data_IF_274703810403
#
_entry.id   IF_274703810403
#
_cell.length_a   1.000
_cell.length_b   1.000
_cell.length_c   1.000
_cell.angle_alpha   90.00
_cell.angle_beta   90.00
_cell.angle_gamma   90.00
#
_symmetry.space_group_name_H-M   'P 1'
#
loop_
_entity.id
_entity.type
_entity.pdbx_description
1 polymer ?
#
# COMPACT_ATOMS: atom_id res chain seq x y z
N UNK A 1 -23.69 54.15 -17.98
CA UNK A 1 -24.73 54.53 -19.52
C UNK A 1 -24.70 53.38 -20.73
N UNK A 2 -25.67 53.17 -21.41
CA UNK A 2 -26.52 53.54 -21.56
C UNK A 2 -27.07 51.85 -22.69
N UNK A 3 -28.31 51.54 -22.02
CA UNK A 3 -29.53 50.78 -22.03
C UNK A 3 -29.88 51.15 -23.51
N UNK A 4 -30.85 50.49 -23.73
CA UNK A 4 -31.72 50.15 -25.04
C UNK A 4 -31.50 49.09 -26.50
N UNK A 5 -32.26 48.16 -26.66
CA UNK A 5 -33.73 48.20 -26.47
C UNK A 5 -34.18 46.96 -27.22
N UNK A 6 -35.22 46.30 -27.05
CA UNK A 6 -36.70 45.57 -27.41
C UNK A 6 -36.25 44.15 -28.23
N UNK A 7 -37.28 43.21 -28.42
CA UNK A 7 -38.00 43.00 -28.76
C UNK A 7 -37.91 41.45 -28.51
N UNK A 8 -39.09 41.14 -27.60
CA UNK A 8 -40.65 40.33 -27.83
C UNK A 8 -40.73 39.37 -28.71
N UNK A 9 -41.14 37.87 -28.02
CA UNK A 9 -41.57 36.84 -28.73
C UNK A 9 -42.62 36.63 -27.60
N UNK A 10 -43.57 36.44 -27.63
CA UNK A 10 -44.76 35.17 -27.20
C UNK A 10 -44.36 33.62 -25.85
N UNK A 11 -45.49 34.15 -25.11
CA UNK A 11 -45.74 33.19 -23.75
C UNK A 11 -46.43 32.30 -24.53
N UNK A 12 -46.17 30.63 -24.48
CA UNK A 12 -46.86 29.80 -25.08
C UNK A 12 -46.84 28.70 -24.03
N UNK A 13 -47.74 28.95 -23.39
CA UNK A 13 -48.89 27.74 -22.64
C UNK A 13 -47.70 26.77 -22.31
N UNK A 14 -47.21 26.41 -20.90
CA UNK A 14 -46.98 25.18 -20.84
C UNK A 14 -47.49 24.82 -18.82
N UNK A 15 -48.42 24.11 -18.70
CA UNK A 15 -48.56 23.52 -17.87
C UNK A 15 -47.89 23.27 -16.14
N UNK A 16 -48.20 24.49 -15.42
CA UNK A 16 -47.08 23.71 -13.53
C UNK A 16 -47.47 22.18 -13.43
N UNK A 17 -46.47 21.64 -13.15
CA UNK A 17 -45.79 20.89 -11.86
C UNK A 17 -44.87 21.00 -11.50
N UNK A 18 -43.80 21.43 -11.30
CA UNK A 18 -42.42 20.59 -10.75
C UNK A 18 -42.03 21.15 -9.15
N UNK A 19 -42.22 20.76 -8.37
CA UNK A 19 -41.85 20.46 -6.83
C UNK A 19 -40.64 20.12 -7.42
N UNK A 20 -39.28 21.06 -7.39
CA UNK A 20 -37.87 20.13 -7.39
C UNK A 20 -37.29 20.73 -6.27
N UNK A 21 -37.10 19.60 -5.74
CA UNK A 21 -35.83 19.59 -4.20
C UNK A 21 -34.59 19.40 -5.21
N UNK A 22 -33.88 19.54 -4.55
CA UNK A 22 -32.51 19.47 -5.40
C UNK A 22 -31.46 18.15 -5.00
N UNK A 23 -30.52 17.94 -5.34
CA UNK A 23 -29.29 17.54 -5.03
C UNK A 23 -29.18 15.47 -4.62
N UNK A 24 -29.20 14.46 -5.49
CA UNK A 24 -27.49 14.15 -5.07
C UNK A 24 -27.62 13.13 -6.26
N UNK A 25 -26.61 13.35 -7.08
CA UNK A 25 -25.34 12.36 -7.13
C UNK A 25 -25.51 10.52 -6.96
N UNK A 26 -26.13 10.11 -7.82
CA UNK A 26 -25.29 8.81 -8.53
C UNK A 26 -24.46 8.25 -6.99
N UNK A 27 -24.60 7.35 -6.60
CA UNK A 27 -23.31 6.55 -5.81
C UNK A 27 -23.39 5.20 -7.15
N UNK A 28 -22.86 4.88 -8.05
CA UNK A 28 -22.19 3.59 -8.57
C UNK A 28 -21.99 2.55 -7.31
N UNK A 29 -22.48 2.04 -7.35
CA UNK A 29 -21.89 0.51 -6.92
C UNK A 29 -20.94 0.25 -7.13
N UNK A 30 -19.92 0.55 -7.26
CA UNK A 30 -18.50 0.32 -6.43
C UNK A 30 -18.63 -0.51 -5.42
N UNK A 31 -18.81 -1.64 -5.73
CA UNK A 31 -18.61 -2.54 -4.79
C UNK A 31 -16.90 -2.43 -4.60
N UNK A 32 -16.57 -1.73 -3.47
CA UNK A 32 -15.12 -1.61 -2.92
C UNK A 32 -14.35 -2.67 -2.49
N UNK A 33 -14.19 -3.47 -2.64
CA UNK A 33 -13.15 -4.27 -2.14
C UNK A 33 -12.38 -3.77 -0.93
N UNK A 34 -12.47 -4.14 0.39
CA UNK A 34 -11.47 -3.81 1.34
C UNK A 34 -9.57 -3.67 0.35
N UNK A 35 -9.49 -2.27 0.11
CA UNK A 35 -8.55 -2.25 -0.02
C UNK A 35 -7.99 -2.08 0.98
N UNK A 36 -7.88 -3.25 2.03
CA UNK A 36 -6.61 -3.28 2.85
C UNK A 36 -5.46 -2.63 2.54
N UNK A 37 -5.79 -1.05 2.42
CA UNK A 37 -4.45 -0.50 2.55
C UNK A 37 -3.62 -0.70 4.06
N UNK A 38 -2.55 -1.04 3.88
CA UNK A 38 -1.61 -1.32 5.18
C UNK A 38 -1.83 -0.33 5.57
N UNK A 39 -2.65 -0.79 6.78
CA UNK A 39 -2.62 0.45 8.05
C UNK A 39 -1.44 0.59 8.35
N UNK A 40 -1.26 1.86 9.21
CA UNK A 40 0.44 2.52 9.20
C UNK A 40 0.07 2.04 10.81
N UNK A 41 0.09 0.65 11.30
CA UNK A 41 0.90 -0.07 12.18
C UNK A 41 2.19 -0.07 11.62
N UNK A 42 2.93 0.71 12.60
CA UNK A 42 4.25 0.69 12.58
C UNK A 42 5.03 -0.58 12.52
N UNK A 43 4.50 -1.10 11.65
CA UNK A 43 4.75 -3.03 12.10
C UNK A 43 6.43 -2.91 12.07
N UNK A 44 6.80 -2.81 13.11
CA UNK A 44 8.75 -3.09 13.24
C UNK A 44 9.01 -4.08 12.58
N UNK A 45 10.18 -4.42 11.90
CA UNK A 45 10.36 -5.48 11.28
C UNK A 45 11.26 -6.53 12.08
N UNK A 46 10.50 -7.79 12.08
CA UNK A 46 11.10 -8.94 13.04
C UNK A 46 12.27 -9.54 12.26
N UNK A 47 13.19 -9.70 13.21
CA UNK A 47 14.32 -10.72 12.68
C UNK A 47 14.05 -11.82 12.27
N UNK A 48 14.79 -12.57 10.72
CA UNK A 48 13.84 -13.92 10.10
C UNK A 48 13.15 -13.51 9.77
N UNK A 49 12.16 -11.95 9.23
CA UNK A 49 11.24 -11.63 8.12
C UNK A 49 11.82 -11.95 7.24
N UNK A 50 10.73 -12.46 6.06
CA UNK A 50 11.36 -12.38 4.32
C UNK A 50 10.90 -10.99 3.73
N UNK A 51 11.42 -10.30 3.24
CA UNK A 51 11.28 -9.44 2.00
C UNK A 51 11.30 -9.56 1.19
N UNK A 52 10.26 -8.86 0.38
CA UNK A 52 10.42 -8.70 -1.06
C UNK A 52 10.86 -7.13 -1.35
N UNK A 53 11.92 -7.07 -2.51
CA UNK A 53 12.16 -5.39 -2.72
C UNK A 53 12.23 -5.77 -4.15
N UNK A 54 11.32 -4.78 -4.32
CA UNK A 54 11.05 -4.53 -5.89
C UNK A 54 11.46 -3.44 -6.43
N UNK A 55 12.59 -3.50 -7.61
CA UNK A 55 13.26 -2.25 -8.23
C UNK A 55 12.86 -1.81 -9.12
N UNK A 56 11.62 -1.06 -9.61
CA UNK A 56 10.73 -0.68 -10.69
C UNK A 56 11.77 -0.18 -11.90
N UNK A 57 12.74 0.70 -11.63
CA UNK A 57 13.74 1.20 -12.15
C UNK A 57 14.66 0.13 -12.97
N UNK A 58 14.89 -1.19 -11.95
CA UNK A 58 15.83 -2.26 -12.62
C UNK A 58 15.26 -3.50 -12.31
N UNK A 59 14.07 -3.91 -13.14
CA UNK A 59 13.47 -5.12 -12.67
C UNK A 59 14.81 -6.65 -12.38
N UNK A 60 15.91 -6.72 -12.46
CA UNK A 60 16.92 -7.06 -12.60
C UNK A 60 17.57 -6.99 -10.80
N UNK A 61 17.26 -6.43 -10.60
CA UNK A 61 17.59 -6.37 -9.07
C UNK A 61 16.52 -6.40 -7.85
N UNK A 62 15.10 -6.98 -8.81
CA UNK A 62 14.13 -7.29 -8.00
C UNK A 62 14.12 -8.74 -6.95
N UNK A 63 14.10 -9.21 -6.03
CA UNK A 63 14.41 -10.17 -5.12
C UNK A 63 14.22 -10.29 -3.88
N UNK A 64 13.42 -11.05 -3.20
CA UNK A 64 13.34 -11.79 -2.10
C UNK A 64 14.54 -12.07 -1.11
N UNK A 65 15.13 -11.07 -0.33
CA UNK A 65 16.10 -11.19 1.07
C UNK A 65 15.93 -11.54 2.24
N UNK A 66 15.90 -12.08 3.08
CA UNK A 66 15.77 -12.52 4.64
C UNK A 66 16.81 -11.46 5.42
N UNK A 67 15.92 -11.16 6.31
CA UNK A 67 16.40 -10.39 7.36
C UNK A 67 16.86 -10.93 8.32
N UNK A 68 18.78 -10.73 8.19
CA UNK A 68 19.30 -11.00 9.16
C UNK A 68 19.13 -11.18 11.06
N UNK A 69 19.41 -12.15 11.35
CA UNK A 69 19.29 -12.30 12.72
C UNK A 69 19.74 -11.06 13.57
N UNK A 70 20.31 -10.26 12.96
CA UNK A 70 21.06 -8.78 13.52
C UNK A 70 20.27 -7.84 13.56
N UNK A 71 19.53 -8.21 12.35
CA UNK A 71 18.15 -7.38 12.01
C UNK A 71 18.78 -6.32 11.01
N UNK A 72 19.79 -6.66 9.65
CA UNK A 72 20.07 -6.13 8.97
C UNK A 72 19.43 -7.11 7.72
N UNK A 73 19.47 -6.45 6.63
CA UNK A 73 19.59 -7.00 5.18
C UNK A 73 20.61 -6.66 4.58
N UNK A 74 21.36 -7.51 3.43
CA UNK A 74 21.88 -7.59 2.76
C UNK A 74 21.43 -7.50 1.25
N UNK A 75 21.88 -6.31 0.50
CA UNK A 75 21.13 -5.87 -0.75
C UNK A 75 22.38 -5.34 -1.92
N UNK A 76 22.81 -6.23 -3.08
CA UNK A 76 23.16 -5.81 -3.74
C UNK A 76 23.38 -4.00 -3.96
N UNK A 77 24.43 -3.45 -4.23
CA UNK A 77 24.91 -1.94 -4.84
C UNK A 77 24.18 -1.12 -3.71
N UNK A 78 23.21 -1.64 -2.82
CA UNK A 78 22.96 -0.77 -1.07
C UNK A 78 23.86 -1.43 -0.01
N UNK A 79 24.54 -2.63 -0.64
CA UNK A 79 25.10 -3.10 1.40
C UNK A 79 24.57 -3.41 2.31
N UNK A 80 25.00 -3.31 3.21
CA UNK A 80 24.44 -4.03 4.87
C UNK A 80 23.55 -2.70 4.66
N UNK A 81 21.76 -2.57 5.37
CA UNK A 81 21.25 -1.29 5.45
C UNK A 81 20.50 -2.36 6.91
N UNK A 82 19.99 -1.47 8.08
CA UNK A 82 19.79 -1.05 9.13
C UNK A 82 18.33 -1.66 9.12
N UNK A 83 17.55 -2.67 9.36
CA UNK A 83 16.14 -3.27 9.41
C UNK A 83 15.25 -2.73 10.67
N UNK A 84 16.44 -3.38 11.47
CA UNK A 84 15.61 -3.36 12.97
C UNK A 84 15.37 -2.05 13.49
N UNK A 85 13.89 -2.09 14.15
CA UNK A 85 13.33 -0.79 14.66
C UNK A 85 12.65 0.14 14.04
N UNK A 86 13.34 -0.63 12.34
CA UNK A 86 12.73 0.39 11.20
C UNK A 86 10.87 0.04 10.71
N UNK A 87 10.52 0.86 9.67
CA UNK A 87 9.30 0.92 9.30
C UNK A 87 9.96 0.71 8.37
N UNK A 88 8.70 0.06 7.11
CA UNK A 88 8.98 -0.32 5.38
C UNK A 88 9.37 1.34 4.82
N UNK A 89 8.77 2.26 4.94
CA UNK A 89 9.04 3.77 4.57
C UNK A 89 10.16 4.01 4.60
N UNK A 90 10.38 3.76 6.10
CA UNK A 90 11.97 3.91 6.14
C UNK A 90 13.29 3.22 5.26
N UNK A 91 12.92 1.83 5.10
CA UNK A 91 13.68 1.09 4.66
C UNK A 91 13.66 1.51 3.44
N UNK A 92 12.55 1.90 2.72
CA UNK A 92 12.77 1.99 1.39
C UNK A 92 12.98 3.26 0.72
N UNK A 93 13.04 4.31 1.93
CA UNK A 93 14.18 5.78 1.73
C UNK A 93 15.61 5.50 2.10
N UNK A 94 15.79 4.64 3.15
CA UNK A 94 17.44 4.21 2.87
C UNK A 94 17.45 3.68 1.26
N UNK A 95 16.97 2.50 0.88
CA UNK A 95 17.08 1.65 -0.35
C UNK A 95 17.13 2.80 -1.26
N UNK A 96 16.32 4.02 -1.66
CA UNK A 96 16.46 4.86 -2.25
C UNK A 96 17.91 5.53 -2.49
N UNK A 97 18.28 6.30 -1.25
CA UNK A 97 19.11 6.90 -1.32
C UNK A 97 20.78 5.94 -1.58
N UNK A 98 20.88 4.56 -1.09
CA UNK A 98 21.93 3.78 -1.25
C UNK A 98 21.47 2.91 -2.98
N UNK A 99 20.67 3.02 -3.53
CA UNK A 99 20.80 3.26 -4.80
C UNK A 99 20.97 4.39 -5.58
N UNK A 100 20.74 5.04 -5.46
CA UNK A 100 20.92 7.05 -5.70
C UNK A 100 22.35 6.89 -6.84
N UNK A 101 23.50 6.12 -6.19
CA UNK A 101 24.83 6.32 -6.38
C UNK A 101 24.96 5.56 -8.01
N UNK A 102 24.10 4.75 -7.88
CA UNK A 102 24.39 3.53 -9.43
C UNK A 102 23.50 3.53 -10.58
N UNK A 103 21.93 3.97 -9.80
CA UNK A 103 20.82 3.75 -10.74
C UNK A 103 20.08 5.83 -10.37
N UNK A 104 19.58 6.06 -10.93
CA UNK A 104 19.43 7.38 -11.66
C UNK A 104 17.34 7.39 -11.17
N UNK A 105 17.16 8.23 -9.75
CA UNK A 105 15.92 8.16 -9.63
C UNK A 105 15.23 6.86 -9.55
N UNK A 106 15.69 5.62 -8.38
CA UNK A 106 15.61 4.27 -8.17
C UNK A 106 13.96 4.57 -7.50
N UNK A 107 13.33 3.70 -7.81
CA UNK A 107 11.76 3.68 -7.59
C UNK A 107 11.70 2.22 -6.75
N UNK A 108 11.96 2.32 -5.49
CA UNK A 108 11.73 1.40 -4.53
C UNK A 108 10.63 0.68 -3.56
N UNK A 109 9.62 -0.50 -3.75
CA UNK A 109 8.89 -0.91 -3.06
C UNK A 109 9.13 -2.04 -2.33
N UNK A 110 9.15 -2.25 -1.10
CA UNK A 110 8.86 -3.33 0.00
C UNK A 110 7.69 -3.98 0.70
N UNK A 111 7.80 -4.79 0.23
CA UNK A 111 7.27 -5.90 1.10
C UNK A 111 7.07 -6.92 1.12
N UNK A 112 6.63 -7.17 2.86
CA UNK A 112 6.44 -8.48 3.13
C UNK A 112 6.08 -9.69 2.94
N UNK A 113 6.94 -10.20 2.66
CA UNK A 113 6.63 -11.58 1.69
C UNK A 113 6.42 -12.57 2.32
N UNK A 114 6.59 -13.22 3.39
CA UNK A 114 6.36 -14.32 4.45
C UNK A 114 6.19 -14.05 5.87
N UNK A 115 5.48 -13.76 6.59
CA UNK A 115 5.59 -13.59 7.95
C UNK A 115 5.73 -14.63 8.24
N UNK A 116 6.89 -14.45 9.36
CA UNK A 116 7.68 -15.89 9.95
C UNK A 116 6.61 -17.16 10.35
N UNK A 117 7.11 -18.38 10.06
CA UNK A 117 6.18 -19.36 10.16
C UNK A 117 5.62 -19.24 11.83
N UNK A 118 4.29 -19.10 11.64
CA UNK A 118 3.87 -18.97 13.33
C UNK A 118 4.40 -20.04 13.95
N UNK A 119 5.08 -20.63 14.61
CA UNK A 119 5.60 -21.94 14.97
C UNK A 119 4.33 -22.78 16.16
N UNK A 120 3.57 -23.06 15.19
CA UNK A 120 2.86 -24.53 15.58
C UNK A 120 3.67 -25.39 15.61
N UNK A 121 4.56 -25.76 16.76
CA UNK A 121 4.66 -26.67 17.29
C UNK A 121 3.88 -27.89 17.23
N UNK A 122 2.91 -28.70 16.51
CA UNK A 122 2.51 -29.84 16.73
C UNK A 122 2.90 -31.08 17.79
N UNK A 123 3.43 -31.00 19.25
CA UNK A 123 4.23 -31.59 20.04
C UNK A 123 3.64 -31.15 21.10
N UNK A 124 2.67 -30.97 21.76
CA UNK A 124 1.96 -31.03 23.09
C UNK A 124 0.84 -32.17 23.51
N UNK A 125 -0.03 -32.32 22.24
CA UNK A 125 -0.92 -33.36 22.40
C UNK A 125 -0.73 -34.88 22.11
N UNK A 126 0.60 -35.00 22.02
CA UNK A 126 0.44 -36.69 21.54
C UNK A 126 0.98 -37.21 22.83
N UNK A 127 1.45 -37.05 23.82
CA UNK A 127 2.13 -37.44 25.37
C UNK A 127 0.81 -37.65 26.19
N UNK A 128 -0.27 -37.55 25.88
CA UNK A 128 -1.50 -38.38 26.91
C UNK A 128 -2.05 -39.44 26.09
N UNK A 129 -1.72 -39.87 25.22
CA UNK A 129 -1.91 -41.56 24.33
C UNK A 129 -1.22 -42.56 25.21
N UNK A 130 -0.78 -43.14 26.68
CA UNK A 130 -0.21 -43.71 27.25
C UNK A 130 -1.29 -44.66 28.36
N UNK A 131 -1.55 -45.62 27.95
CA UNK A 131 -1.55 -46.47 29.28
C UNK A 131 -3.57 -46.34 29.76
N UNK A 132 -4.29 -47.17 29.04
CA UNK A 132 -5.04 -47.90 29.78
C UNK A 132 -5.67 -49.16 29.10
#
# INVERSE_FOLDING_TARGET
MNRLLCLAFVPLLFGGCQSVAPASSTPSATEVAPQDGPEEATQVLAAGAQLEIIVYSAPELSRTVTVAPDGEIRFPYAGLIQTAGRTLEEIEQLLRDALASELRDPDVDVVLSEPPPARCEPCSIAKAAGNR
#
